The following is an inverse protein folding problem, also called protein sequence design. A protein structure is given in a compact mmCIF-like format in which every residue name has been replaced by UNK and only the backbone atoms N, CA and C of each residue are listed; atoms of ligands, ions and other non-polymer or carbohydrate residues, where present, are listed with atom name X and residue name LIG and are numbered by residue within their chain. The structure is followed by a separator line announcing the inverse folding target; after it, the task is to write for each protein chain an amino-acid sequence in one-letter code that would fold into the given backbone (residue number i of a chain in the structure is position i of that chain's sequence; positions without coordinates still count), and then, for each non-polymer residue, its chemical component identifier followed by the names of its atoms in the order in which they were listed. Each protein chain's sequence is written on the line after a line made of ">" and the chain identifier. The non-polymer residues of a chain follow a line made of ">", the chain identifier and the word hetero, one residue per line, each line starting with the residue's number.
data_IF_968538494395
#
_entry.id   IF_968538494395
#
_cell.length_a   1.000
_cell.length_b   1.000
_cell.length_c   1.000
_cell.angle_alpha   90.00
_cell.angle_beta   90.00
_cell.angle_gamma   90.00
#
_symmetry.space_group_name_H-M   'P 1'
#
loop_
_entity.id
_entity.type
_entity.pdbx_description
1 polymer ?
#
# COMPACT_ATOMS: atom_id res chain seq x y z
N UNK A 1 -30.26 10.81 -12.77
CA UNK A 1 -28.93 10.61 -12.33
C UNK A 1 -28.66 9.32 -11.78
N UNK A 2 -27.57 8.42 -13.16
CA UNK A 2 -27.58 7.35 -13.06
C UNK A 2 -27.22 6.94 -11.33
N UNK A 3 -27.84 5.73 -10.60
CA UNK A 3 -27.78 5.34 -9.61
C UNK A 3 -27.11 4.25 -9.99
N UNK A 4 -25.17 4.02 -8.92
CA UNK A 4 -24.78 2.96 -9.04
C UNK A 4 -25.26 1.79 -8.56
N UNK A 5 -25.80 1.08 -9.41
CA UNK A 5 -25.81 -0.43 -9.13
C UNK A 5 -24.77 -1.10 -10.08
N UNK A 6 -25.25 -2.51 -8.72
CA UNK A 6 -24.41 -3.74 -8.33
C UNK A 6 -23.83 -4.56 -9.65
N UNK A 7 -24.87 -4.19 -10.59
CA UNK A 7 -24.14 -4.76 -11.70
C UNK A 7 -23.41 -3.69 -12.25
N UNK A 8 -23.23 -2.79 -12.75
CA UNK A 8 -22.36 -1.95 -13.12
C UNK A 8 -20.87 -2.09 -12.06
N UNK A 9 -20.80 -1.96 -10.81
CA UNK A 9 -19.72 -2.46 -9.74
C UNK A 9 -19.50 -3.94 -10.33
N UNK A 10 -19.88 -4.90 -10.43
CA UNK A 10 -19.50 -6.20 -11.17
C UNK A 10 -18.74 -6.02 -12.03
N UNK A 11 -19.37 -5.59 -13.38
CA UNK A 11 -18.99 -5.89 -14.60
C UNK A 11 -17.51 -5.14 -14.53
N UNK A 12 -17.25 -3.62 -13.93
CA UNK A 12 -16.43 -2.94 -13.33
C UNK A 12 -15.04 -3.62 -12.99
N UNK A 13 -15.29 -4.16 -11.48
CA UNK A 13 -14.86 -4.73 -10.86
C UNK A 13 -13.98 -6.40 -11.80
N UNK A 14 -14.71 -6.89 -12.78
CA UNK A 14 -14.25 -8.00 -13.49
C UNK A 14 -13.22 -7.36 -14.53
N UNK A 15 -13.40 -6.45 -14.85
CA UNK A 15 -12.68 -5.76 -16.42
C UNK A 15 -11.14 -5.16 -15.53
N UNK A 16 -11.20 -5.09 -13.80
CA UNK A 16 -10.12 -4.19 -13.35
C UNK A 16 -9.37 -5.24 -13.28
N UNK A 17 -10.08 -6.40 -12.77
CA UNK A 17 -9.39 -7.32 -11.73
C UNK A 17 -9.47 -7.65 -10.34
N UNK A 18 -9.73 -6.33 -9.80
CA UNK A 18 -9.43 -5.39 -8.27
C UNK A 18 -11.16 -4.65 -7.84
N UNK A 19 -11.01 -4.67 -7.09
CA UNK A 19 -12.62 -3.33 -6.44
C UNK A 19 -11.89 -2.40 -6.48
N UNK A 20 -12.77 -1.53 -7.55
CA UNK A 20 -12.54 0.24 -7.40
C UNK A 20 -12.16 0.78 -6.29
N UNK A 21 -12.99 0.52 -5.37
CA UNK A 21 -12.74 0.80 -4.23
C UNK A 21 -11.09 0.84 -3.19
N UNK A 22 -10.34 0.07 -3.93
CA UNK A 22 -9.21 -0.70 -3.16
C UNK A 22 -8.21 0.47 -3.93
N UNK A 23 -8.27 0.79 -5.07
CA UNK A 23 -7.63 2.06 -5.77
C UNK A 23 -7.92 3.07 -4.87
N UNK A 24 -9.21 3.64 -4.55
CA UNK A 24 -8.65 5.08 -4.14
C UNK A 24 -8.55 4.48 -2.61
N UNK A 25 -8.57 3.50 -1.51
CA UNK A 25 -8.05 3.39 -0.60
C UNK A 25 -6.20 3.56 -0.64
N UNK A 26 -5.65 2.77 -1.85
CA UNK A 26 -4.59 2.45 -2.08
C UNK A 26 -4.25 4.46 -2.24
N UNK A 27 -4.51 4.92 -2.70
CA UNK A 27 -4.35 6.37 -3.24
C UNK A 27 -4.40 7.21 -2.02
N UNK A 28 -5.32 7.14 -0.73
CA UNK A 28 -5.63 7.81 0.39
C UNK A 28 -4.49 7.26 1.01
N UNK A 29 -3.84 6.38 1.64
CA UNK A 29 -2.87 5.20 2.16
C UNK A 29 -1.54 6.00 1.51
N UNK A 30 -1.18 6.11 0.17
CA UNK A 30 -0.22 6.91 -0.21
C UNK A 30 0.15 8.52 0.25
N UNK A 31 -0.60 8.78 0.46
CA UNK A 31 -1.28 10.67 0.29
C UNK A 31 -0.82 10.81 1.70
N UNK A 32 -1.07 10.03 2.96
CA UNK A 32 -0.68 9.87 4.03
C UNK A 32 0.73 9.81 4.26
N UNK A 33 0.97 8.34 3.59
CA UNK A 33 2.55 8.33 3.50
C UNK A 33 3.19 9.32 3.50
N UNK A 34 3.01 10.27 1.98
CA UNK A 34 3.96 11.53 1.12
C UNK A 34 3.16 12.02 2.60
N UNK A 35 2.35 12.70 3.21
CA UNK A 35 1.75 13.62 4.04
C UNK A 35 3.07 13.91 5.00
N UNK A 36 3.33 12.94 6.23
CA UNK A 36 3.80 12.28 6.88
C UNK A 36 5.44 12.53 6.85
N UNK A 37 5.81 11.98 5.68
CA UNK A 37 7.08 12.38 4.93
C UNK A 37 7.25 13.81 4.63
N UNK A 38 6.00 14.67 3.96
CA UNK A 38 6.42 15.79 3.50
C UNK A 38 6.76 16.47 5.00
N UNK A 39 6.07 16.66 5.92
CA UNK A 39 5.94 17.14 7.36
C UNK A 39 7.24 16.97 7.64
N UNK A 40 7.38 15.78 7.71
CA UNK A 40 8.84 15.57 8.64
C UNK A 40 10.39 16.09 7.67
N UNK A 41 9.97 15.78 6.54
CA UNK A 41 11.39 16.53 5.86
C UNK A 41 11.15 17.88 5.93
N UNK A 42 9.91 18.96 5.91
CA UNK A 42 9.66 20.01 6.26
C UNK A 42 10.54 20.06 7.71
N UNK A 43 10.40 19.68 8.89
CA UNK A 43 10.73 19.83 10.37
C UNK A 43 12.28 20.02 9.85
N UNK A 44 12.79 18.58 9.04
CA UNK A 44 14.22 18.72 8.93
C UNK A 44 14.84 19.72 8.02
N UNK A 45 14.14 20.20 7.19
CA UNK A 45 14.81 21.29 6.44
C UNK A 45 14.52 22.70 7.50
N UNK A 46 13.60 22.69 8.43
CA UNK A 46 13.25 24.27 9.36
C UNK A 46 14.70 24.11 10.65
N UNK A 47 14.92 23.18 10.69
CA UNK A 47 16.00 22.83 11.83
C UNK A 47 17.82 22.53 11.34
N UNK A 48 17.55 22.43 9.75
CA UNK A 48 19.16 22.78 9.14
C UNK A 48 19.08 24.40 9.39
N UNK A 49 18.15 25.19 8.84
CA UNK A 49 18.32 26.62 9.02
C UNK A 49 19.09 26.87 10.12
N UNK A 50 19.40 28.48 10.13
CA UNK A 50 20.45 29.11 10.89
C UNK A 50 18.84 29.55 11.35
N UNK A 51 18.88 29.94 12.54
CA UNK A 51 17.31 30.67 13.58
C UNK A 51 17.29 32.15 12.76
N UNK A 52 18.45 32.32 12.60
CA UNK A 52 18.98 34.08 12.29
C UNK A 52 17.53 34.73 11.04
N UNK A 53 17.43 33.47 9.84
CA UNK A 53 17.38 33.05 8.53
C UNK A 53 15.87 32.92 8.72
N UNK A 54 15.20 32.17 9.50
CA UNK A 54 14.04 31.80 10.33
C UNK A 54 13.32 33.12 11.00
N UNK A 55 13.37 33.73 11.38
CA UNK A 55 13.61 35.48 11.73
C UNK A 55 13.36 35.42 13.48
N UNK A 56 13.87 34.35 14.26
CA UNK A 56 14.13 33.84 15.64
C UNK A 56 15.17 35.57 16.03
N UNK A 57 15.18 36.23 16.65
CA UNK A 57 15.95 37.47 17.36
C UNK A 57 15.85 37.06 18.41
N UNK A 58 17.31 36.93 18.58
CA UNK A 58 18.09 37.49 19.79
C UNK A 58 17.44 38.26 21.00
N UNK A 59 16.60 38.19 22.02
CA UNK A 59 16.41 39.04 22.98
C UNK A 59 17.58 39.93 22.91
N UNK A 60 17.45 41.49 23.34
CA UNK A 60 17.89 42.34 23.54
C UNK A 60 18.71 42.61 24.44
N UNK A 61 20.03 41.89 25.07
CA UNK A 61 21.15 41.79 25.71
C UNK A 61 21.62 40.16 26.10
N UNK A 62 21.21 39.40 25.53
CA UNK A 62 21.70 38.41 25.88
C UNK A 62 22.16 37.76 24.51
N UNK A 63 23.58 37.17 24.61
CA UNK A 63 24.39 36.41 23.72
C UNK A 63 23.94 34.96 23.31
N UNK A 64 23.82 34.74 21.83
CA UNK A 64 23.57 33.75 21.47
C UNK A 64 23.97 32.51 21.81
N UNK A 65 24.02 31.13 22.10
CA UNK A 65 24.88 30.28 22.74
C UNK A 65 25.07 29.60 20.85
N UNK A 66 26.45 29.40 20.74
CA UNK A 66 27.45 28.91 19.77
C UNK A 66 27.81 27.59 19.96
N UNK A 67 27.44 27.15 18.92
CA UNK A 67 28.19 25.50 18.84
C UNK A 67 29.69 25.82 19.11
N UNK A 68 30.47 24.55 18.90
CA UNK A 68 31.67 24.50 18.81
C UNK A 68 32.92 24.95 17.48
N UNK A 69 31.49 25.30 16.61
CA UNK A 69 32.14 25.86 14.80
C UNK A 69 31.45 27.02 14.59
N UNK A 70 31.07 27.54 15.75
CA UNK A 70 30.48 29.14 15.63
C UNK A 70 29.35 29.54 14.98
N UNK A 71 28.35 28.55 14.72
CA UNK A 71 26.82 28.40 14.45
C UNK A 71 26.20 28.53 15.28
N UNK A 72 25.21 29.58 15.20
CA UNK A 72 23.99 30.19 16.10
C UNK A 72 23.41 28.60 16.68
N UNK A 73 23.14 28.23 18.09
CA UNK A 73 22.23 26.74 18.37
C UNK A 73 21.02 27.48 18.56
N UNK A 74 20.33 26.30 18.46
CA UNK A 74 18.77 26.80 18.43
C UNK A 74 18.44 26.54 20.00
N UNK A 75 17.68 27.41 20.81
CA UNK A 75 17.09 27.57 21.70
C UNK A 75 16.09 26.75 22.48
N UNK A 76 16.05 26.04 23.36
CA UNK A 76 14.82 24.95 23.53
C UNK A 76 13.27 25.29 23.10
N UNK A 77 13.31 26.83 23.43
CA UNK A 77 12.14 27.52 23.45
C UNK A 77 11.26 27.74 21.85
N UNK A 78 12.66 28.30 21.08
CA UNK A 78 12.72 28.61 19.23
C UNK A 78 12.75 27.32 18.50
N UNK A 79 12.76 26.01 19.25
CA UNK A 79 12.80 24.63 18.06
C UNK A 79 11.33 24.20 18.85
N UNK A 80 10.94 24.16 19.94
CA UNK A 80 9.47 23.72 20.55
C UNK A 80 8.34 24.57 19.92
N UNK A 81 8.79 26.04 19.76
CA UNK A 81 8.09 26.82 18.88
C UNK A 81 7.52 26.47 16.96
N UNK A 82 8.62 26.01 16.82
CA UNK A 82 8.59 25.22 15.83
C UNK A 82 7.88 24.02 15.57
N UNK A 83 7.92 22.77 16.46
CA UNK A 83 7.62 21.84 16.49
C UNK A 83 5.95 21.78 17.03
N UNK A 84 5.81 22.95 17.21
CA UNK A 84 4.30 23.05 17.61
C UNK A 84 3.31 23.59 16.54
N UNK A 85 4.22 24.86 16.05
CA UNK A 85 3.70 25.25 14.40
C UNK A 85 3.62 23.72 13.58
N UNK A 86 4.51 22.98 12.94
CA UNK A 86 4.23 21.91 12.49
C UNK A 86 3.54 20.65 12.82
N UNK A 87 3.33 20.69 13.76
CA UNK A 87 2.04 19.51 14.64
C UNK A 87 0.79 20.44 13.88
N UNK A 88 0.71 21.92 14.33
CA UNK A 88 -0.94 22.25 13.86
C UNK A 88 -0.51 22.06 12.55
N UNK A 89 0.10 22.70 11.48
CA UNK A 89 0.29 22.08 9.88
C UNK A 89 -0.34 20.80 9.54
N UNK A 90 0.49 19.80 10.60
CA UNK A 90 0.17 18.20 10.26
C UNK A 90 -1.63 17.90 10.65
N UNK A 91 -2.11 18.71 11.49
CA UNK A 91 -3.46 18.45 11.96
C UNK A 91 -4.13 19.23 10.48
N UNK A 92 -3.38 20.18 10.28
CA UNK A 92 -4.71 21.22 9.50
C UNK A 92 -4.91 20.58 8.08
N UNK A 93 -3.27 19.23 7.41
CA UNK A 93 -3.46 18.78 6.45
C UNK A 93 -3.94 17.49 6.68
N UNK A 94 -4.16 16.61 7.71
CA UNK A 94 -4.78 15.65 7.75
C UNK A 94 -6.42 15.81 7.76
N UNK A 95 -7.17 17.24 8.47
CA UNK A 95 -8.47 17.39 8.13
C UNK A 95 -8.82 17.85 6.97
N UNK A 96 -8.08 18.81 6.09
CA UNK A 96 -7.82 19.07 4.58
C UNK A 96 -8.09 18.48 3.77
N UNK A 97 -7.08 16.97 3.72
CA UNK A 97 -6.76 15.56 2.77
C UNK A 97 -8.10 14.95 3.15
N UNK A 98 -8.19 14.29 4.61
CA UNK A 98 -9.62 13.75 5.14
C UNK A 98 -10.84 14.28 4.08
N UNK A 99 -11.38 15.56 4.12
CA UNK A 99 -12.51 16.08 3.72
C UNK A 99 -12.72 16.06 2.31
N UNK A 100 -11.53 16.66 1.61
CA UNK A 100 -11.46 16.51 -0.10
C UNK A 100 -11.32 15.11 -0.54
N UNK A 101 -10.28 14.11 -0.09
CA UNK A 101 -9.99 12.99 -0.64
C UNK A 101 -11.48 11.88 -0.10
N UNK A 102 -12.47 12.34 0.38
CA UNK A 102 -13.91 11.68 0.55
C UNK A 102 -14.87 12.34 -0.27
N UNK A 103 -14.72 13.58 -1.06
CA UNK A 103 -15.46 14.06 -2.04
C UNK A 103 -14.70 13.44 -3.54
N UNK A 104 -13.49 13.73 -3.44
CA UNK A 104 -12.64 12.32 -4.36
C UNK A 104 -12.79 10.92 -4.59
N UNK A 105 -13.15 10.54 -3.55
CA UNK A 105 -13.85 9.06 -3.70
C UNK A 105 -15.03 8.79 -4.27
N UNK A 106 -15.95 9.53 -3.59
CA UNK A 106 -17.24 9.56 -4.48
C UNK A 106 -17.88 9.81 -5.60
N UNK A 107 -16.34 11.14 -6.47
CA UNK A 107 -16.96 11.56 -7.36
C UNK A 107 -16.38 10.76 -8.11
N UNK A 108 -15.11 9.94 -7.90
CA UNK A 108 -14.34 8.43 -8.77
C UNK A 108 -15.45 7.85 -8.83
N UNK A 109 -15.98 7.09 -7.68
CA UNK A 109 -16.42 6.27 -7.63
C UNK A 109 -18.10 6.65 -8.81
N UNK A 110 -18.38 7.85 -9.09
CA UNK A 110 -19.91 7.91 -9.46
C UNK A 110 -19.81 8.26 -10.87
N UNK A 111 -18.17 8.90 -10.91
CA UNK A 111 -18.55 9.51 -12.59
C UNK A 111 -17.21 8.79 -13.48
N UNK A 112 -16.06 8.56 -12.92
CA UNK A 112 -15.49 7.60 -13.90
C UNK A 112 -15.38 6.13 -13.75
N UNK A 113 -15.30 5.90 -12.38
CA UNK A 113 -15.75 3.74 -12.11
C UNK A 113 -17.29 3.88 -12.36
N UNK A 114 -18.19 4.23 -13.07
CA UNK A 114 -19.36 4.05 -13.17
C UNK A 114 -19.73 3.57 -14.35
N UNK A 115 -20.52 2.68 -14.36
CA UNK A 115 -21.76 2.52 -16.14
C UNK A 115 -22.63 2.93 -16.01
N UNK A 116 -23.39 3.72 -16.92
CA UNK A 116 -25.43 3.95 -16.63
C UNK A 116 -25.56 2.53 -16.85
N UNK A 117 -26.82 2.50 -15.92
CA UNK A 117 -27.19 1.41 -16.15
C UNK A 117 -27.98 0.39 -17.21
N UNK A 118 -28.45 1.28 -18.07
CA UNK A 118 -28.94 1.31 -19.41
C UNK A 118 -27.95 0.67 -20.60
N UNK A 119 -26.52 0.71 -20.31
CA UNK A 119 -25.32 0.25 -20.87
C UNK A 119 -24.97 -0.99 -20.34
N UNK A 120 -24.83 -1.28 -19.39
CA UNK A 120 -24.47 -2.54 -18.57
C UNK A 120 -24.53 -3.65 -19.33
N UNK A 121 -26.12 -3.79 -19.80
CA UNK A 121 -26.30 -5.08 -20.11
C UNK A 121 -25.30 -5.58 -21.96
N UNK A 122 -25.40 -4.15 -22.32
CA UNK A 122 -24.16 -4.18 -23.68
C UNK A 122 -22.81 -4.25 -23.49
N UNK A 123 -22.22 -3.97 -22.74
CA UNK A 123 -21.16 -4.39 -22.05
C UNK A 123 -20.60 -6.14 -21.91
N UNK A 124 -19.58 -5.93 -22.87
CA UNK A 124 -19.32 -7.28 -23.19
C UNK A 124 -17.70 -7.48 -22.47
N UNK A 125 -17.24 -8.03 -21.79
CA UNK A 125 -15.82 -8.55 -21.42
C UNK A 125 -14.90 -8.93 -22.22
N UNK A 126 -13.98 -9.22 -22.84
CA UNK A 126 -13.27 -9.97 -24.10
C UNK A 126 -13.21 -11.42 -23.57
N UNK A 127 -13.09 -11.53 -22.20
CA UNK A 127 -13.22 -13.19 -22.05
C UNK A 127 -14.84 -13.67 -21.88
N UNK A 128 -15.77 -12.74 -22.20
CA UNK A 128 -17.22 -13.13 -22.61
C UNK A 128 -17.55 -13.61 -24.49
N UNK A 129 -16.40 -13.06 -24.68
CA UNK A 129 -16.86 -13.47 -26.44
C UNK A 129 -16.94 -14.72 -26.62
N UNK A 130 -15.93 -15.66 -26.11
CA UNK A 130 -16.47 -17.24 -26.49
C UNK A 130 -17.67 -18.10 -25.60
N UNK A 131 -18.37 -17.30 -24.66
CA UNK A 131 -19.42 -17.89 -23.59
C UNK A 131 -20.61 -17.65 -24.70
N UNK A 132 -21.19 -18.89 -25.17
CA UNK A 132 -22.21 -19.06 -25.87
C UNK A 132 -23.80 -18.62 -24.80
N UNK A 133 -24.40 -17.73 -24.45
CA UNK A 133 -25.20 -18.08 -23.10
C UNK A 133 -26.42 -18.65 -23.85
N UNK A 134 -26.84 -18.98 -25.25
CA UNK A 134 -27.83 -19.35 -26.14
C UNK A 134 -28.05 -21.32 -25.80
N UNK A 135 -26.95 -21.59 -25.03
CA UNK A 135 -27.02 -23.09 -24.89
C UNK A 135 -26.79 -23.38 -23.46
N UNK A 136 -27.17 -22.76 -22.59
CA UNK A 136 -27.11 -23.00 -21.11
C UNK A 136 -28.82 -23.86 -21.26
N UNK A 137 -28.74 -24.89 -20.63
CA UNK A 137 -30.32 -26.24 -20.14
C UNK A 137 -30.51 -25.49 -18.92
N UNK A 138 -30.92 -24.69 -19.30
CA UNK A 138 -32.80 -24.25 -18.32
C UNK A 138 -32.10 -24.11 -16.78
N UNK A 139 -32.04 -23.53 -15.57
CA UNK A 139 -31.70 -23.63 -14.41
C UNK A 139 -31.96 -24.94 -14.34
N UNK A 140 -31.41 -26.04 -13.13
CA UNK A 140 -32.55 -26.97 -12.80
C UNK A 140 -33.13 -26.82 -11.58
N UNK A 141 -33.97 -26.82 -12.01
CA UNK A 141 -35.26 -26.82 -11.00
C UNK A 141 -35.01 -28.16 -10.24
N UNK A 142 -35.28 -28.08 -8.85
CA UNK A 142 -34.91 -28.51 -7.59
C UNK A 142 -35.08 -30.13 -7.32
N UNK A 143 -36.09 -30.82 -8.76
CA UNK A 143 -36.25 -31.72 -8.52
C UNK A 143 -36.45 -32.88 -9.28
N UNK A 144 -34.96 -33.14 -10.18
CA UNK A 144 -34.65 -34.25 -10.55
C UNK A 144 -32.88 -34.98 -9.99
N UNK A 145 -33.14 -35.34 -8.66
CA UNK A 145 -32.17 -36.42 -8.65
C UNK A 145 -32.35 -37.75 -9.22
N UNK A 146 -32.33 -37.79 -10.35
CA UNK A 146 -31.50 -39.25 -11.32
C UNK A 146 -30.37 -39.14 -11.56
N UNK A 147 -29.48 -39.51 -10.89
CA UNK A 147 -27.96 -39.97 -11.07
C UNK A 147 -27.95 -41.25 -12.00
N UNK A 148 -27.88 -40.56 -13.45
CA UNK A 148 -28.17 -41.81 -14.61
C UNK A 148 -26.87 -41.34 -15.48
N UNK A 149 -25.97 -42.33 -15.71
CA UNK A 149 -24.41 -42.28 -15.59
C UNK A 149 -23.97 -42.30 -17.16
N UNK A 150 -23.64 -41.09 -17.97
CA UNK A 150 -22.34 -41.06 -19.39
C UNK A 150 -21.96 -39.83 -18.67
N UNK A 151 -20.60 -39.85 -18.88
CA UNK A 151 -19.34 -38.98 -19.49
C UNK A 151 -20.08 -37.93 -19.16
N UNK A 152 -18.85 -36.87 -18.52
CA UNK A 152 -19.32 -35.37 -18.38
C UNK A 152 -18.52 -34.83 -19.86
N UNK A 153 -19.16 -33.62 -20.36
CA UNK A 153 -18.31 -33.18 -21.56
C UNK A 153 -17.38 -33.06 -21.24
N UNK A 154 -16.21 -32.81 -22.06
CA UNK A 154 -14.54 -33.33 -22.72
C UNK A 154 -14.24 -31.68 -21.78
N UNK A 155 -15.15 -30.34 -22.17
CA UNK A 155 -14.63 -29.29 -21.53
C UNK A 155 -14.83 -29.27 -19.86
N UNK A 156 -15.72 -29.77 -19.61
CA UNK A 156 -15.70 -30.65 -17.78
C UNK A 156 -14.85 -31.10 -17.48
N UNK A 157 -14.11 -31.97 -17.87
CA UNK A 157 -13.20 -32.86 -18.02
C UNK A 157 -11.69 -31.77 -17.55
N UNK A 158 -11.33 -30.83 -18.57
CA UNK A 158 -10.31 -30.04 -18.59
C UNK A 158 -10.36 -29.13 -17.60
N UNK A 159 -11.49 -28.60 -17.44
CA UNK A 159 -11.95 -27.78 -16.29
C UNK A 159 -11.59 -27.92 -15.05
N UNK A 160 -12.11 -29.28 -14.53
CA UNK A 160 -12.07 -30.00 -13.68
C UNK A 160 -10.34 -30.39 -13.28
N UNK A 161 -9.87 -30.68 -14.63
CA UNK A 161 -8.10 -30.76 -14.56
C UNK A 161 -7.07 -29.92 -14.25
N UNK A 162 -7.67 -28.63 -14.81
CA UNK A 162 -6.63 -27.60 -14.44
C UNK A 162 -7.10 -26.89 -12.77
N UNK A 163 -7.98 -27.07 -12.39
CA UNK A 163 -8.49 -26.59 -11.08
C UNK A 163 -7.87 -28.06 -10.26
N UNK A 164 -7.74 -28.91 -10.69
CA UNK A 164 -7.12 -29.72 -9.54
C UNK A 164 -5.57 -29.09 -9.84
N UNK A 165 -4.71 -28.82 -10.82
CA UNK A 165 -2.99 -28.30 -11.24
C UNK A 165 -3.04 -27.19 -10.25
N UNK A 166 -3.94 -26.23 -10.50
CA UNK A 166 -4.06 -25.00 -9.41
C UNK A 166 -3.92 -25.27 -8.18
N UNK A 167 -5.23 -26.01 -7.77
CA UNK A 167 -4.84 -26.77 -6.44
C UNK A 167 -3.43 -27.20 -5.97
N UNK A 168 -2.93 -27.36 -6.87
CA UNK A 168 -1.61 -28.33 -6.10
C UNK A 168 -0.77 -27.32 -6.49
N UNK A 169 -0.63 -26.63 -7.42
CA UNK A 169 0.36 -25.28 -7.38
C UNK A 169 0.57 -24.23 -6.49
N UNK A 170 -0.77 -24.01 -6.11
CA UNK A 170 -0.99 -23.12 -4.38
C UNK A 170 -0.95 -23.82 -3.69
N UNK A 171 -1.18 -25.59 -2.89
CA UNK A 171 -0.49 -25.85 -1.81
C UNK A 171 0.81 -26.07 -1.44
N UNK A 172 1.30 -26.34 -2.94
CA UNK A 172 3.13 -26.39 -3.18
C UNK A 172 3.48 -25.27 -2.68
N UNK A 173 2.55 -23.72 -3.67
CA UNK A 173 3.26 -23.13 -3.25
C UNK A 173 3.00 -22.05 -1.63
N UNK A 174 2.33 -22.39 -1.67
CA UNK A 174 2.11 -21.78 0.45
C UNK A 174 2.89 -22.95 1.57
N UNK A 175 3.31 -23.86 0.87
CA UNK A 175 4.19 -25.19 1.74
C UNK A 175 5.17 -24.01 1.43
N UNK A 176 6.28 -23.44 0.29
CA UNK A 176 7.54 -22.99 0.26
C UNK A 176 7.51 -22.00 0.93
N UNK A 177 6.47 -20.90 1.00
CA UNK A 177 6.45 -19.61 1.04
C UNK A 177 6.18 -19.76 3.23
N UNK A 178 5.54 -21.13 3.53
CA UNK A 178 5.60 -21.23 5.05
C UNK A 178 7.32 -21.32 5.36
N UNK A 179 7.93 -22.67 4.65
CA UNK A 179 9.16 -22.88 4.84
C UNK A 179 10.38 -21.37 4.58
N UNK A 180 10.08 -20.62 3.65
CA UNK A 180 11.04 -19.08 3.82
C UNK A 180 10.46 -18.57 4.75
N UNK A 181 9.32 -18.57 5.06
CA UNK A 181 8.98 -17.97 6.67
C UNK A 181 9.93 -18.44 7.84
N UNK A 182 9.87 -19.33 8.05
CA UNK A 182 10.13 -20.16 9.17
C UNK A 182 12.03 -19.72 8.92
N UNK A 183 13.01 -20.07 7.70
CA UNK A 183 14.17 -19.86 7.48
C UNK A 183 14.36 -18.49 7.70
N UNK A 184 13.48 -16.99 7.29
CA UNK A 184 13.98 -15.93 7.39
C UNK A 184 13.71 -15.34 8.97
N UNK A 185 12.93 -15.85 9.76
CA UNK A 185 13.00 -16.15 11.09
C UNK A 185 14.03 -16.58 12.12
N UNK A 186 14.56 -17.61 11.19
CA UNK A 186 16.08 -18.67 11.85
C UNK A 186 16.92 -17.74 11.87
N UNK A 187 16.81 -16.95 10.20
CA UNK A 187 18.15 -16.13 9.77
C UNK A 187 18.07 -15.27 10.24
N UNK A 188 16.89 -14.15 11.17
CA UNK A 188 16.67 -13.23 11.77
C UNK A 188 17.37 -13.48 13.03
N UNK A 189 17.02 -14.76 14.06
CA UNK A 189 17.96 -14.31 15.30
C UNK A 189 19.15 -15.36 14.99
N UNK A 190 19.72 -15.60 13.71
CA UNK A 190 20.74 -15.72 13.70
C UNK A 190 21.66 -14.40 13.91
N UNK A 191 20.83 -13.81 12.69
CA UNK A 191 21.91 -12.34 12.85
C UNK A 191 22.38 -11.45 13.69
N UNK A 192 20.60 -11.80 14.83
CA UNK A 192 20.95 -10.90 16.04
C UNK A 192 21.89 -11.62 16.83
N UNK A 193 21.91 -12.86 16.63
CA UNK A 193 22.90 -13.32 17.61
C UNK A 193 24.59 -13.29 17.06
N UNK A 194 24.51 -12.95 16.17
CA UNK A 194 26.25 -12.32 15.36
C UNK A 194 26.02 -11.08 15.84
N UNK A 195 25.21 -10.12 15.66
CA UNK A 195 25.37 -8.59 16.19
C UNK A 195 25.73 -8.70 17.57
N UNK A 196 25.10 -9.65 18.62
CA UNK A 196 25.26 -9.52 19.80
C UNK A 196 26.79 -9.63 20.24
N UNK A 197 27.43 -10.98 19.33
CA UNK A 197 28.74 -11.40 19.08
C UNK A 197 30.06 -10.47 19.04
N UNK A 198 29.66 -9.67 17.64
CA UNK A 198 29.92 -8.58 17.25
C UNK A 198 29.91 -7.37 18.42
N UNK A 199 28.74 -7.30 18.59
CA UNK A 199 29.09 -6.06 19.81
C UNK A 199 29.67 -6.23 21.05
N UNK A 200 29.59 -7.61 21.46
CA UNK A 200 30.06 -8.32 22.97
C UNK A 200 32.36 -8.26 22.43
N UNK A 201 32.50 -8.46 21.23
CA UNK A 201 34.27 -8.79 21.03
C UNK A 201 34.24 -7.32 20.48
N UNK A 202 33.74 -6.32 19.92
CA UNK A 202 33.95 -5.01 19.59
C UNK A 202 33.20 -3.43 21.19
N UNK A 203 34.58 -3.83 22.18
CA UNK A 203 34.43 -2.74 22.51
C UNK A 203 35.24 -1.98 22.13
N UNK A 204 34.78 -0.67 20.79
CA UNK A 204 35.70 0.32 20.38
C UNK A 204 35.98 -0.41 18.87
N UNK A 205 34.87 0.06 18.21
CA UNK A 205 35.46 0.85 16.47
C UNK A 205 34.05 1.42 16.06
N UNK A 206 35.04 3.00 16.20
CA UNK A 206 34.01 4.11 15.54
C UNK A 206 34.61 4.14 14.17
N UNK A 207 33.93 3.26 13.04
CA UNK A 207 34.41 3.71 12.01
C UNK A 207 33.13 3.58 10.88
N UNK A 208 32.81 4.27 9.72
CA UNK A 208 31.77 4.65 9.38
C UNK A 208 30.89 3.15 8.53
N UNK A 209 29.46 3.06 8.77
CA UNK A 209 29.07 1.98 8.75
C UNK A 209 29.63 1.88 7.31
N UNK A 210 30.13 0.35 6.62
CA UNK A 210 30.40 -0.57 5.64
C UNK A 210 29.40 -1.11 5.25
N UNK A 211 28.16 -0.31 4.08
CA UNK A 211 27.50 -0.93 3.31
C UNK A 211 28.00 -1.71 2.27
N UNK A 212 27.96 -3.20 2.28
CA UNK A 212 27.94 -3.62 1.86
C UNK A 212 27.12 -3.82 0.47
N UNK A 213 27.70 -3.78 -0.43
CA UNK A 213 27.28 -4.00 -1.42
C UNK A 213 26.76 -4.83 -2.53
N UNK A 214 25.99 -5.90 -2.75
CA UNK A 214 26.17 -7.54 -3.66
C UNK A 214 25.72 -6.41 -5.22
N UNK A 215 26.98 -6.32 -6.04
CA UNK A 215 27.03 -6.09 -7.06
C UNK A 215 28.15 -5.37 -7.83
N UNK A 216 29.14 -6.23 -7.64
CA UNK A 216 30.68 -6.20 -8.53
C UNK A 216 31.04 -7.39 -9.04
N UNK A 217 30.64 -8.15 -9.44
CA UNK A 217 31.11 -9.23 -10.15
C UNK A 217 30.71 -10.91 -11.20
N UNK A 218 30.77 -10.86 -12.39
CA UNK A 218 30.55 -11.69 -13.37
C UNK A 218 28.74 -12.22 -13.51
#
# INVERSE_FOLDING_TARGET
>A
MPIITRESTAVVTEHLGWTPLTLVDDIINSLGELMYGGVESLENMLMSFPPEVLGFKTPAGTIRDTDDSGAPEWTEDEANEIQKGITQLETLWENAIDSNFDKFEIFVMRNIMAIEPELVPWVRLEHHKDLDFGSLPAAPTSDSMEIDSAQPPVLAAEFRNSLRELRQTFLATLQVNLQLRAEKSRNAKMISDLETLVSSLSPSYQGPPTVFSPLAGA
#
